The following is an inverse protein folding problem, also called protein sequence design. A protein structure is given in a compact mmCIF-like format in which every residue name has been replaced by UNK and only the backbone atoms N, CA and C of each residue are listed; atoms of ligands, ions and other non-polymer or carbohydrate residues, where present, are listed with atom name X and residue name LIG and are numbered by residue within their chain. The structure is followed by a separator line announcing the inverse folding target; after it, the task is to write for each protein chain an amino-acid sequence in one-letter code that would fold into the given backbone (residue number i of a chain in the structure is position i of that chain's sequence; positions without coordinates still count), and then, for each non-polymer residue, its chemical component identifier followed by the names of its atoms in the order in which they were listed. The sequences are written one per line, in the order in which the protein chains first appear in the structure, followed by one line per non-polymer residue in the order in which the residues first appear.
data_IF_163359204140
#
_entry.id   IF_163359204140
#
_cell.length_a   1.000
_cell.length_b   1.000
_cell.length_c   1.000
_cell.angle_alpha   90.00
_cell.angle_beta   90.00
_cell.angle_gamma   90.00
#
_symmetry.space_group_name_H-M   'P 1'
#
loop_
_entity.id
_entity.type
_entity.pdbx_description
1 polymer ?
#
# COMPACT_ATOMS: atom_id res chain seq x y z
N UNK A 1 -64.39 46.52 -12.62
CA UNK A 1 -64.92 47.01 -13.89
C UNK A 1 -65.23 45.86 -14.47
N UNK A 2 -66.84 45.29 -14.36
CA UNK A 2 -67.37 44.39 -15.06
C UNK A 2 -67.48 43.05 -15.98
N UNK A 3 -67.71 42.42 -15.23
CA UNK A 3 -68.99 41.72 -15.37
C UNK A 3 -69.20 41.09 -16.89
N UNK A 4 -69.64 39.92 -16.78
CA UNK A 4 -70.67 39.72 -17.97
C UNK A 4 -70.99 37.85 -18.15
N UNK A 5 -72.18 37.97 -17.86
CA UNK A 5 -73.00 36.73 -17.33
C UNK A 5 -73.48 36.75 -18.65
N UNK A 6 -74.03 35.45 -18.97
CA UNK A 6 -75.17 35.17 -20.49
C UNK A 6 -75.34 33.69 -19.81
N UNK A 7 -76.61 33.59 -19.62
CA UNK A 7 -77.76 33.00 -19.67
C UNK A 7 -78.21 32.59 -20.67
N UNK A 8 -78.51 30.82 -21.07
CA UNK A 8 -79.20 30.53 -21.97
C UNK A 8 -80.46 29.73 -21.37
N UNK A 9 -82.17 30.15 -21.48
CA UNK A 9 -82.96 28.96 -21.19
C UNK A 9 -83.26 27.98 -22.26
N UNK A 10 -83.98 27.42 -22.08
CA UNK A 10 -84.25 25.63 -22.62
C UNK A 10 -85.50 26.36 -23.85
N UNK A 11 -85.54 25.72 -24.92
CA UNK A 11 -87.11 25.35 -25.76
C UNK A 11 -87.70 24.56 -25.86
N UNK A 12 -89.00 24.28 -26.16
CA UNK A 12 -89.98 22.96 -25.81
C UNK A 12 -90.30 21.97 -27.02
N UNK A 13 -90.62 21.04 -26.78
CA UNK A 13 -91.27 19.95 -27.48
C UNK A 13 -92.08 20.18 -29.11
N UNK A 14 -91.86 19.30 -29.45
CA UNK A 14 -93.24 18.84 -30.36
C UNK A 14 -93.18 17.56 -30.83
N UNK A 15 -93.93 16.84 -29.98
CA UNK A 15 -94.79 15.76 -30.41
C UNK A 15 -95.19 15.17 -32.04
N UNK A 16 -95.18 14.10 -32.35
CA UNK A 16 -96.34 13.32 -33.15
C UNK A 16 -95.28 11.74 -33.45
N UNK A 17 -96.24 11.04 -34.02
CA UNK A 17 -96.64 10.13 -34.70
C UNK A 17 -95.95 8.84 -35.12
N UNK A 18 -96.61 7.70 -34.11
CA UNK A 18 -96.20 6.00 -34.15
C UNK A 18 -97.21 5.50 -35.62
N UNK A 19 -96.06 4.88 -36.46
CA UNK A 19 -96.78 3.77 -35.98
C UNK A 19 -95.59 2.23 -36.44
N UNK A 20 -96.24 1.61 -35.79
CA UNK A 20 -96.40 -0.01 -35.71
C UNK A 20 -95.81 -0.71 -36.59
N UNK A 21 -94.73 -1.42 -36.69
CA UNK A 21 -94.17 -2.60 -37.72
C UNK A 21 -93.32 -3.56 -36.62
N UNK A 22 -93.93 -4.53 -36.64
CA UNK A 22 -93.77 -6.56 -36.30
C UNK A 22 -92.37 -6.76 -36.61
N UNK A 23 -92.03 -7.35 -35.22
CA UNK A 23 -90.57 -8.38 -35.35
C UNK A 23 -90.41 -9.40 -36.33
N UNK A 24 -89.23 -8.60 -36.63
CA UNK A 24 -88.34 -9.23 -37.39
C UNK A 24 -87.24 -10.03 -36.87
N UNK A 25 -87.49 -11.47 -36.78
CA UNK A 25 -86.06 -12.21 -35.41
C UNK A 25 -85.35 -12.35 -36.56
N UNK A 26 -84.07 -11.23 -36.58
CA UNK A 26 -82.80 -11.75 -36.86
C UNK A 26 -81.93 -12.37 -36.33
N UNK A 27 -81.60 -13.46 -37.09
CA UNK A 27 -80.19 -14.80 -36.32
C UNK A 27 -79.24 -13.96 -35.73
N UNK A 28 -78.86 -12.88 -36.61
CA UNK A 28 -76.97 -12.22 -36.47
C UNK A 28 -77.38 -11.56 -35.18
N UNK A 29 -78.26 -10.91 -34.58
CA UNK A 29 -78.14 -10.29 -33.24
C UNK A 29 -78.38 -11.45 -31.90
N UNK A 30 -78.03 -12.45 -32.10
CA UNK A 30 -77.86 -13.44 -30.90
C UNK A 30 -76.13 -13.76 -30.79
N UNK A 31 -76.17 -13.95 -32.16
CA UNK A 31 -74.46 -13.96 -32.14
C UNK A 31 -73.29 -13.01 -32.13
N UNK A 32 -74.12 -11.65 -32.39
CA UNK A 32 -73.27 -10.74 -31.79
C UNK A 32 -73.46 -9.95 -30.00
N UNK A 33 -74.40 -10.53 -29.56
CA UNK A 33 -74.88 -10.50 -28.22
C UNK A 33 -73.96 -11.41 -27.05
N UNK A 34 -73.59 -12.65 -27.53
CA UNK A 34 -72.66 -13.40 -27.40
C UNK A 34 -71.33 -13.58 -27.41
N UNK A 35 -71.13 -12.78 -28.59
CA UNK A 35 -69.76 -11.90 -28.71
C UNK A 35 -69.71 -10.45 -27.97
N UNK A 36 -70.11 -10.22 -27.43
CA UNK A 36 -69.88 -8.93 -26.85
C UNK A 36 -69.92 -9.07 -25.26
N UNK A 37 -71.06 -10.50 -24.42
CA UNK A 37 -70.49 -10.96 -23.57
C UNK A 37 -69.55 -11.74 -22.64
N UNK A 38 -68.59 -12.40 -24.24
CA UNK A 38 -67.46 -12.93 -24.49
C UNK A 38 -66.67 -11.90 -24.11
N UNK A 39 -66.43 -10.71 -25.15
CA UNK A 39 -65.64 -9.70 -25.04
C UNK A 39 -65.53 -9.15 -23.42
N UNK A 40 -66.32 -8.80 -22.61
CA UNK A 40 -66.89 -8.29 -21.57
C UNK A 40 -66.11 -8.84 -20.47
N UNK A 41 -66.59 -10.51 -20.49
CA UNK A 41 -65.36 -11.71 -19.70
C UNK A 41 -63.96 -11.87 -20.00
N UNK A 42 -63.76 -11.20 -21.67
CA UNK A 42 -62.23 -10.70 -21.48
C UNK A 42 -61.79 -9.80 -20.98
N UNK A 43 -61.97 -8.96 -21.05
CA UNK A 43 -61.84 -7.50 -21.12
C UNK A 43 -61.29 -7.50 -19.39
N UNK A 44 -62.69 -8.04 -19.03
CA UNK A 44 -62.58 -8.18 -17.19
C UNK A 44 -62.51 -8.92 -16.52
N UNK A 45 -61.91 -10.31 -17.17
CA UNK A 45 -61.12 -11.20 -16.46
C UNK A 45 -59.93 -11.44 -16.78
N UNK A 46 -59.80 -11.89 -18.03
CA UNK A 46 -58.61 -12.49 -19.08
C UNK A 46 -57.61 -11.26 -18.65
N UNK A 47 -57.79 -10.09 -19.10
CA UNK A 47 -56.96 -9.17 -19.08
C UNK A 47 -56.48 -8.45 -17.77
N UNK A 48 -57.11 -8.51 -16.84
CA UNK A 48 -55.99 -8.34 -15.42
C UNK A 48 -55.47 -9.57 -15.48
N UNK A 49 -55.72 -11.06 -15.63
CA UNK A 49 -55.09 -12.13 -14.97
C UNK A 49 -53.69 -11.61 -16.08
N UNK A 50 -54.10 -11.61 -16.99
CA UNK A 50 -52.42 -11.68 -18.24
C UNK A 50 -51.80 -10.22 -17.49
N UNK A 51 -52.32 -9.55 -17.33
CA UNK A 51 -51.29 -8.13 -16.57
C UNK A 51 -51.20 -8.51 -15.06
N UNK A 52 -51.87 -9.18 -14.32
CA UNK A 52 -51.28 -9.82 -13.29
C UNK A 52 -50.54 -10.71 -12.75
N UNK A 53 -50.80 -11.67 -14.16
CA UNK A 53 -49.64 -12.54 -14.53
C UNK A 53 -48.21 -12.08 -14.45
N UNK A 54 -48.06 -11.26 -16.09
CA UNK A 54 -47.02 -10.44 -16.42
C UNK A 54 -46.34 -9.99 -15.63
N UNK A 55 -47.05 -8.81 -14.21
CA UNK A 55 -46.80 -8.30 -13.15
C UNK A 55 -46.09 -9.41 -12.39
N UNK A 56 -46.37 -10.05 -12.14
CA UNK A 56 -46.01 -11.28 -11.33
C UNK A 56 -44.74 -11.93 -11.69
N UNK A 57 -44.76 -12.39 -13.41
CA UNK A 57 -43.50 -12.71 -14.48
C UNK A 57 -42.65 -11.48 -14.02
N UNK A 58 -42.90 -10.39 -13.97
CA UNK A 58 -41.82 -9.19 -14.23
C UNK A 58 -41.22 -9.17 -12.65
N UNK A 59 -42.01 -9.20 -11.59
CA UNK A 59 -41.59 -8.98 -9.99
C UNK A 59 -40.69 -10.14 -9.44
N UNK A 60 -40.74 -11.53 -9.93
CA UNK A 60 -40.32 -12.22 -9.90
C UNK A 60 -39.18 -12.80 -10.54
N UNK A 61 -38.59 -12.04 -11.61
CA UNK A 61 -37.50 -11.76 -12.33
C UNK A 61 -36.72 -10.29 -11.69
N UNK A 62 -37.36 -9.66 -11.16
CA UNK A 62 -36.79 -8.38 -11.02
C UNK A 62 -35.89 -8.78 -9.84
N UNK A 63 -34.52 -7.56 -9.38
CA UNK A 63 -33.89 -7.65 -7.75
C UNK A 63 -32.99 -8.67 -7.95
N UNK A 64 -32.61 -9.71 -9.24
CA UNK A 64 -31.36 -10.52 -9.15
C UNK A 64 -30.17 -9.74 -9.89
N UNK A 65 -30.64 -8.59 -10.92
CA UNK A 65 -29.43 -7.60 -11.29
C UNK A 65 -29.23 -5.93 -10.29
N UNK A 66 -27.94 -5.41 -10.16
CA UNK A 66 -27.66 -4.86 -9.30
C UNK A 66 -26.64 -3.67 -9.73
N UNK A 67 -27.37 -2.82 -10.56
CA UNK A 67 -26.57 -1.98 -11.36
C UNK A 67 -26.40 -0.89 -10.47
N UNK A 68 -24.89 0.10 -10.86
CA UNK A 68 -24.60 1.01 -10.14
C UNK A 68 -23.81 1.96 -11.61
N UNK A 69 -23.89 3.28 -12.00
CA UNK A 69 -23.41 4.04 -12.56
C UNK A 69 -21.83 4.67 -11.94
N UNK A 70 -22.13 4.81 -10.88
CA UNK A 70 -20.71 5.05 -9.67
C UNK A 70 -19.90 4.39 -9.56
N UNK A 71 -18.53 3.85 -10.95
CA UNK A 71 -17.98 2.99 -11.11
C UNK A 71 -16.78 3.33 -12.23
N UNK A 72 -15.46 3.27 -11.44
CA UNK A 72 -14.62 3.68 -12.23
C UNK A 72 -13.13 2.87 -12.30
N UNK A 73 -12.31 2.43 -13.45
CA UNK A 73 -11.32 1.70 -13.74
C UNK A 73 -10.49 2.08 -12.91
N UNK A 74 -9.71 1.52 -11.48
CA UNK A 74 -8.88 1.95 -10.87
C UNK A 74 -7.49 1.22 -11.46
N UNK A 75 -6.11 1.53 -11.20
CA UNK A 75 -5.07 1.02 -11.16
C UNK A 75 -4.16 1.15 -10.07
N UNK A 76 -3.10 0.36 -10.09
CA UNK A 76 -2.21 0.60 -8.80
C UNK A 76 -1.04 1.96 -9.63
N UNK A 77 -0.91 2.75 -8.43
CA UNK A 77 0.02 3.92 -8.57
C UNK A 77 0.76 3.79 -7.66
N UNK A 78 1.92 3.66 -7.79
CA UNK A 78 3.21 4.04 -7.36
C UNK A 78 3.90 5.47 -7.79
N UNK A 79 4.01 6.13 -6.48
CA UNK A 79 4.71 7.72 -6.32
C UNK A 79 6.36 7.09 -6.18
N UNK A 80 7.16 7.76 -7.89
CA UNK A 80 8.57 7.82 -7.69
C UNK A 80 8.92 8.85 -6.55
N UNK A 81 9.97 8.54 -5.72
CA UNK A 81 10.38 9.23 -4.89
C UNK A 81 11.86 8.69 -4.69
N UNK A 82 12.87 10.14 -4.52
CA UNK A 82 13.94 9.45 -4.37
C UNK A 82 14.33 9.49 -2.86
N UNK A 83 15.80 8.41 -2.71
CA UNK A 83 16.30 8.07 -0.98
C UNK A 83 17.01 9.25 -0.62
N UNK A 84 17.52 9.93 -1.54
CA UNK A 84 18.60 11.27 -1.47
C UNK A 84 18.24 12.11 -2.10
N UNK A 85 18.64 13.49 -1.30
CA UNK A 85 18.50 14.64 -2.30
C UNK A 85 19.77 15.25 -3.11
N UNK A 86 19.27 15.73 -4.26
CA UNK A 86 20.62 16.37 -5.32
C UNK A 86 19.89 16.71 -6.35
N UNK A 87 20.71 17.06 -7.35
CA UNK A 87 20.52 17.74 -8.71
C UNK A 87 20.58 16.53 -9.66
N UNK A 88 19.79 16.09 -10.68
CA UNK A 88 19.26 15.67 -11.40
C UNK A 88 20.42 15.96 -12.71
N UNK A 89 21.17 15.13 -12.89
CA UNK A 89 22.02 14.93 -14.47
C UNK A 89 21.53 14.23 -15.12
N UNK A 90 20.80 13.09 -15.13
CA UNK A 90 20.22 12.88 -16.43
C UNK A 90 18.97 11.67 -15.88
N UNK A 91 18.02 11.98 -17.23
CA UNK A 91 16.46 11.68 -17.54
C UNK A 91 16.69 10.82 -18.70
N UNK A 92 16.32 8.88 -18.17
CA UNK A 92 16.00 8.21 -18.86
C UNK A 92 14.67 7.76 -19.18
N UNK A 93 13.81 8.15 -18.20
CA UNK A 93 12.10 7.80 -18.84
C UNK A 93 11.76 8.95 -19.41
N UNK A 94 10.88 8.48 -20.22
CA UNK A 94 9.70 9.43 -20.95
C UNK A 94 8.36 9.62 -20.58
N UNK A 95 7.60 10.54 -20.80
CA UNK A 95 6.22 10.74 -20.48
C UNK A 95 5.36 9.31 -21.41
N UNK A 96 4.73 8.72 -20.39
CA UNK A 96 3.85 7.40 -21.17
C UNK A 96 4.47 6.26 -21.64
N UNK A 97 6.19 6.47 -21.14
CA UNK A 97 6.55 4.99 -21.35
C UNK A 97 6.56 3.97 -20.61
N UNK A 98 6.28 2.49 -21.10
CA UNK A 98 6.84 1.47 -19.77
C UNK A 98 7.49 0.84 -19.59
N UNK A 99 7.88 0.61 -18.29
CA UNK A 99 9.16 0.87 -17.95
C UNK A 99 8.50 -0.87 -16.78
N UNK A 100 9.94 -1.76 -16.60
CA UNK A 100 9.54 -3.24 -15.92
C UNK A 100 10.39 -2.18 -14.41
N UNK A 101 9.82 -3.63 -13.74
CA UNK A 101 10.69 -3.30 -12.14
C UNK A 101 11.98 -3.42 -12.33
N UNK A 102 12.63 -2.47 -11.91
CA UNK A 102 14.36 -2.03 -11.86
C UNK A 102 15.32 -1.13 -13.25
N UNK A 103 14.40 -0.98 -13.74
CA UNK A 103 14.53 -0.41 -14.92
C UNK A 103 15.27 1.19 -14.06
N UNK A 104 15.72 1.91 -14.75
CA UNK A 104 16.96 2.79 -14.43
C UNK A 104 15.47 4.59 -15.34
N UNK A 105 15.51 5.28 -14.04
CA UNK A 105 14.49 6.22 -14.56
C UNK A 105 14.94 7.43 -14.96
N UNK A 106 15.79 7.89 -13.57
CA UNK A 106 16.86 9.39 -13.79
C UNK A 106 17.97 8.75 -12.65
N UNK A 107 19.23 9.81 -13.12
CA UNK A 107 20.07 9.96 -12.33
C UNK A 107 21.08 11.33 -11.64
N UNK A 108 20.69 11.21 -10.19
CA UNK A 108 21.26 12.11 -9.64
C UNK A 108 22.53 12.23 -9.60
N UNK A 109 22.69 14.01 -9.82
CA UNK A 109 24.28 13.91 -9.84
C UNK A 109 25.39 12.83 -9.09
N UNK A 110 26.41 11.49 -9.04
CA UNK A 110 27.04 10.75 -8.38
C UNK A 110 28.32 11.01 -7.67
N UNK A 111 28.52 12.59 -8.54
CA UNK A 111 29.78 13.48 -7.86
C UNK A 111 29.84 13.65 -6.42
N UNK A 112 29.46 13.70 -5.98
CA UNK A 112 29.32 14.10 -4.53
C UNK A 112 29.27 12.71 -3.15
N UNK A 113 28.02 11.93 -3.96
CA UNK A 113 27.89 10.74 -3.46
C UNK A 113 29.91 9.53 -3.43
N UNK A 114 30.59 9.81 -4.45
CA UNK A 114 31.77 9.53 -4.91
C UNK A 114 32.59 9.46 -3.90
N UNK A 115 32.54 10.60 -4.05
CA UNK A 115 33.27 11.75 -3.01
C UNK A 115 33.24 10.91 -1.78
N UNK A 116 31.90 11.15 -1.17
CA UNK A 116 31.53 10.72 0.31
C UNK A 116 32.06 9.32 0.56
N UNK A 117 32.20 8.39 -0.23
CA UNK A 117 32.58 6.76 -0.54
C UNK A 117 33.88 6.70 -0.05
N UNK A 118 34.78 7.60 -1.07
CA UNK A 118 36.31 7.48 -0.75
C UNK A 118 36.95 7.98 0.09
N UNK A 119 35.80 8.96 0.82
CA UNK A 119 36.08 9.73 2.27
C UNK A 119 36.25 8.69 3.06
N UNK A 120 35.06 8.22 3.04
CA UNK A 120 34.64 6.66 3.91
C UNK A 120 35.44 5.65 3.83
N UNK A 121 36.68 5.10 2.80
CA UNK A 121 37.07 4.25 2.46
C UNK A 121 38.49 4.44 3.39
N UNK A 122 39.11 5.83 3.04
CA UNK A 122 40.20 6.25 3.95
C UNK A 122 39.92 6.23 5.25
N UNK A 123 38.61 6.54 5.70
CA UNK A 123 38.58 5.94 7.43
C UNK A 123 38.48 5.14 7.71
N UNK A 124 37.95 3.68 6.89
CA UNK A 124 38.17 2.78 7.09
C UNK A 124 39.93 2.27 7.26
N UNK A 125 40.72 2.26 5.98
CA UNK A 125 41.89 1.95 6.12
C UNK A 125 42.93 2.63 7.18
N UNK A 126 42.14 3.95 7.64
CA UNK A 126 42.68 4.58 8.79
C UNK A 126 42.69 4.06 10.03
N UNK A 127 41.24 3.30 10.54
CA UNK A 127 40.78 2.52 11.01
C UNK A 127 41.34 1.24 11.49
N UNK A 128 42.20 0.90 10.14
CA UNK A 128 42.68 -0.65 10.12
C UNK A 128 44.04 -0.59 10.46
N UNK A 129 44.73 0.37 10.09
CA UNK A 129 45.94 0.95 10.51
C UNK A 129 46.00 1.17 11.97
N UNK A 130 45.13 1.95 12.54
CA UNK A 130 45.46 2.05 14.36
C UNK A 130 45.09 0.77 14.80
N UNK A 131 44.24 -0.38 14.25
CA UNK A 131 44.32 -1.65 15.09
C UNK A 131 45.86 -2.71 14.63
N UNK A 132 46.34 -2.64 13.38
CA UNK A 132 47.30 -3.19 13.27
C UNK A 132 48.42 -2.77 14.17
N UNK A 133 48.72 -1.21 14.09
CA UNK A 133 49.60 -0.70 15.20
C UNK A 133 49.47 -1.19 16.56
N UNK A 134 47.97 -1.18 17.08
CA UNK A 134 47.59 -0.90 18.54
C UNK A 134 48.55 -3.03 18.62
N UNK A 135 47.94 -3.61 17.56
CA UNK A 135 48.50 -5.26 17.77
C UNK A 135 50.09 -5.43 17.57
N UNK A 136 50.50 -4.76 17.30
CA UNK A 136 52.15 -4.20 16.98
C UNK A 136 52.66 -4.05 18.57
N UNK A 137 52.06 -3.06 18.46
CA UNK A 137 52.57 -2.61 20.29
C UNK A 137 52.42 -3.02 21.15
N UNK A 138 51.54 -4.01 21.48
CA UNK A 138 51.09 -4.70 22.20
C UNK A 138 52.21 -5.87 22.30
N UNK A 139 52.76 -6.85 21.19
CA UNK A 139 53.73 -7.76 21.07
C UNK A 139 54.96 -6.96 21.13
N UNK A 140 55.24 -5.79 20.66
CA UNK A 140 56.58 -5.04 20.71
C UNK A 140 56.65 -4.98 22.79
N UNK A 141 55.71 -4.47 23.47
CA UNK A 141 55.98 -4.39 25.06
C UNK A 141 55.71 -5.33 25.85
N UNK A 142 55.12 -6.79 25.03
CA UNK A 142 55.02 -7.76 25.50
C UNK A 142 56.74 -8.64 25.87
N UNK A 143 57.59 -8.19 24.61
CA UNK A 143 58.82 -8.66 24.76
C UNK A 143 59.67 -7.74 25.16
N UNK A 144 59.21 -6.29 25.17
CA UNK A 144 59.90 -5.76 26.31
C UNK A 144 59.59 -6.17 27.47
N UNK A 145 58.49 -6.11 28.35
CA UNK A 145 58.31 -6.75 29.47
C UNK A 145 58.90 -8.02 29.97
N UNK A 146 59.11 -9.01 28.92
CA UNK A 146 60.05 -10.39 29.50
C UNK A 146 61.15 -9.63 29.51
N UNK A 147 61.90 -9.18 28.87
CA UNK A 147 63.20 -8.79 28.97
C UNK A 147 63.03 -7.84 30.10
N UNK A 148 62.39 -6.88 30.71
CA UNK A 148 62.35 -6.17 32.37
C UNK A 148 62.03 -7.57 32.79
N UNK A 149 61.33 -8.11 33.19
CA UNK A 149 61.27 -9.55 34.07
C UNK A 149 62.52 -9.52 34.31
N UNK A 150 63.34 -10.17 33.35
CA UNK A 150 64.60 -10.93 33.26
C UNK A 150 65.51 -9.81 33.94
N UNK A 151 66.04 -9.08 33.97
CA UNK A 151 66.59 -7.59 34.67
C UNK A 151 66.41 -7.85 36.04
N UNK A 152 64.48 -7.79 36.51
CA UNK A 152 64.28 -7.56 38.22
C UNK A 152 65.05 -9.15 38.55
N UNK A 153 64.97 -10.09 38.14
CA UNK A 153 65.27 -11.40 38.68
C UNK A 153 66.89 -11.47 38.70
N UNK A 154 67.38 -11.02 37.73
CA UNK A 154 68.57 -10.51 38.28
C UNK A 154 69.37 -9.81 38.81
N UNK A 155 68.66 -8.52 39.24
CA UNK A 155 68.88 -7.65 40.42
C UNK A 155 68.10 -8.74 41.76
N UNK A 156 67.18 -9.23 41.91
CA UNK A 156 66.67 -9.71 42.67
C UNK A 156 67.49 -10.88 43.14
N UNK A 157 68.35 -11.28 42.42
CA UNK A 157 69.29 -12.45 42.87
C UNK A 157 70.93 -11.94 43.39
N UNK A 158 71.05 -10.72 42.93
CA UNK A 158 72.06 -10.15 43.16
C UNK A 158 72.13 -9.40 44.77
N UNK A 159 70.85 -8.82 45.32
CA UNK A 159 69.98 -8.44 46.41
C UNK A 159 70.26 -9.34 47.10
N UNK A 160 69.31 -10.35 47.07
CA UNK A 160 69.65 -11.98 48.12
C UNK A 160 71.03 -12.45 48.34
N UNK A 161 71.89 -12.44 46.97
CA UNK A 161 73.53 -12.60 47.29
C UNK A 161 74.16 -11.07 48.07
N UNK A 162 74.10 -10.13 48.33
CA UNK A 162 74.54 -9.44 48.76
C UNK A 162 73.76 -9.37 50.40
N UNK A 163 72.80 -9.70 50.47
CA UNK A 163 72.01 -9.79 51.98
C UNK A 163 72.77 -10.97 52.37
N UNK A 164 72.92 -12.27 52.33
CA UNK A 164 73.57 -12.88 52.78
C UNK A 164 75.36 -12.77 53.08
N UNK A 165 75.73 -12.33 52.31
CA UNK A 165 77.09 -11.33 52.64
C UNK A 165 77.05 -10.69 54.07
N UNK A 166 75.82 -10.11 53.55
CA UNK A 166 76.29 -8.55 54.91
C UNK A 166 75.51 -9.26 56.56
N UNK A 167 74.17 -10.19 56.37
CA UNK A 167 74.39 -11.61 57.16
C UNK A 167 75.33 -11.84 58.07
N UNK A 168 76.38 -12.49 57.29
CA UNK A 168 77.58 -12.96 57.44
C UNK A 168 78.94 -12.41 57.82
N UNK A 169 78.79 -10.93 58.06
CA UNK A 169 79.39 -10.13 57.99
C UNK A 169 80.51 -10.08 57.33
N UNK A 170 80.41 -10.76 56.07
CA UNK A 170 81.57 -10.15 54.88
C UNK A 170 81.24 -9.10 54.05
N UNK A 171 79.56 -8.29 54.08
CA UNK A 171 79.13 -7.98 52.89
C UNK A 171 79.01 -6.09 53.65
N UNK A 172 78.78 -5.08 52.80
CA UNK A 172 78.84 -3.54 52.95
C UNK A 172 77.14 -3.68 53.22
N UNK A 173 76.83 -2.49 53.95
CA UNK A 173 75.45 -2.29 54.24
C UNK A 173 74.97 -1.19 52.67
N UNK A 174 76.36 -0.12 52.44
CA UNK A 174 76.22 0.58 51.13
C UNK A 174 75.67 -0.13 50.14
N UNK A 175 76.36 -1.37 49.80
CA UNK A 175 76.43 -2.53 48.99
C UNK A 175 75.01 -3.26 48.81
N UNK A 176 74.32 -3.24 49.51
CA UNK A 176 72.72 -4.14 49.98
C UNK A 176 71.88 -2.96 49.31
N UNK A 177 72.21 -1.39 50.41
CA UNK A 177 71.60 -0.91 49.87
C UNK A 177 70.90 0.39 48.40
N UNK A 178 72.30 -0.29 47.64
CA UNK A 178 72.43 -0.10 46.41
C UNK A 178 71.99 -1.15 45.04
N UNK A 179 72.18 -2.29 45.75
CA UNK A 179 71.83 -3.10 45.55
C UNK A 179 69.55 -3.33 45.52
N UNK A 180 69.51 -2.81 46.41
CA UNK A 180 68.01 -2.75 46.42
C UNK A 180 67.42 -1.75 46.24
N UNK A 181 68.32 -0.19 45.75
CA UNK A 181 67.69 0.66 44.44
C UNK A 181 67.79 0.29 43.22
N UNK A 182 68.84 -0.61 42.80
CA UNK A 182 68.81 -1.07 41.89
C UNK A 182 67.26 -2.22 41.43
N UNK A 183 67.23 -2.77 42.14
CA UNK A 183 65.56 -3.75 41.97
C UNK A 183 64.50 -2.87 41.94
N UNK A 184 64.24 -1.71 43.00
CA UNK A 184 63.47 -1.19 43.06
C UNK A 184 62.80 0.08 41.25
N UNK A 185 63.97 0.09 40.58
CA UNK A 185 64.76 0.58 39.80
C UNK A 185 63.70 0.08 38.59
N UNK A 186 64.54 -1.53 38.87
CA UNK A 186 64.33 -2.35 37.66
C UNK A 186 62.93 -2.34 37.34
N UNK A 187 62.21 -2.74 38.73
CA UNK A 187 61.25 -3.35 39.25
C UNK A 187 59.97 -1.64 38.92
N UNK A 188 60.29 -1.02 38.49
CA UNK A 188 59.63 0.33 37.98
C UNK A 188 59.18 0.73 36.64
N UNK A 189 60.45 -0.08 36.15
CA UNK A 189 60.57 -0.07 34.07
C UNK A 189 59.71 -1.53 33.57
N UNK A 190 59.63 -2.37 34.76
CA UNK A 190 58.64 -3.78 34.28
C UNK A 190 56.96 -2.88 34.83
N UNK A 191 56.65 -1.97 35.56
CA UNK A 191 55.56 -2.05 36.20
C UNK A 191 55.20 -0.66 34.80
N UNK A 192 56.09 -0.03 34.93
CA UNK A 192 55.58 1.19 33.67
C UNK A 192 55.65 0.54 32.15
N UNK A 193 55.96 -0.72 31.73
CA UNK A 193 55.90 -1.49 30.47
C UNK A 193 54.34 -2.02 30.79
N UNK A 194 54.23 -2.72 31.96
CA UNK A 194 53.29 -3.22 32.14
C UNK A 194 51.66 -2.77 31.98
N UNK A 195 52.00 -1.65 32.25
CA UNK A 195 50.77 -0.06 32.19
C UNK A 195 51.19 -0.13 30.75
N UNK A 196 51.87 0.20 30.16
CA UNK A 196 51.39 0.65 28.81
C UNK A 196 51.02 -0.28 27.55
N UNK A 197 51.01 -1.86 27.82
CA UNK A 197 50.45 -3.26 27.43
C UNK A 197 48.66 -2.84 28.37
N UNK A 198 48.41 -2.36 28.98
CA UNK A 198 47.30 -2.41 30.11
C UNK A 198 46.55 -1.36 29.01
N UNK A 199 47.26 -0.28 28.80
CA UNK A 199 46.71 0.75 27.79
C UNK A 199 46.11 0.63 26.54
N UNK A 200 46.92 -0.28 25.88
CA UNK A 200 46.94 -0.79 24.50
C UNK A 200 45.77 -1.73 24.51
N UNK A 201 45.86 -2.28 25.66
CA UNK A 201 44.80 -3.53 25.45
C UNK A 201 43.52 -3.29 25.90
N UNK A 202 43.36 -2.12 27.20
CA UNK A 202 41.94 -1.25 27.03
C UNK A 202 40.99 -0.77 25.33
N UNK A 203 42.53 -0.49 24.37
CA UNK A 203 41.60 0.10 23.60
C UNK A 203 41.28 -0.69 22.51
N UNK A 204 41.73 -2.14 22.42
CA UNK A 204 41.24 -3.78 21.88
C UNK A 204 40.21 -4.29 23.03
N UNK A 205 38.98 -3.43 23.62
CA UNK A 205 38.40 -3.90 24.61
C UNK A 205 38.98 -4.98 25.91
N UNK A 206 40.30 -5.08 26.19
CA UNK A 206 40.73 -6.06 27.08
C UNK A 206 41.16 -7.24 26.42
N UNK A 207 40.76 -7.30 25.48
CA UNK A 207 40.91 -8.66 24.00
C UNK A 207 42.32 -8.39 23.12
N UNK A 208 43.24 -9.32 23.54
CA UNK A 208 44.49 -9.08 22.31
C UNK A 208 44.07 -9.85 21.20
N UNK A 209 43.44 -10.66 21.07
CA UNK A 209 42.96 -11.19 20.27
C UNK A 209 41.51 -11.08 19.27
N UNK A 210 41.31 -9.84 20.06
CA UNK A 210 39.36 -8.84 19.23
C UNK A 210 39.81 -9.02 17.82
N UNK A 211 38.51 -10.09 16.76
CA UNK A 211 38.83 -9.41 15.51
C UNK A 211 38.60 -8.03 14.89
N UNK A 212 39.01 -7.83 14.37
CA UNK A 212 38.92 -6.49 13.52
C UNK A 212 37.72 -6.01 13.18
N UNK A 213 36.63 -6.80 13.14
CA UNK A 213 35.33 -6.20 12.82
C UNK A 213 34.71 -6.22 14.16
N UNK A 214 35.14 -6.21 15.34
CA UNK A 214 34.85 -6.21 16.32
C UNK A 214 35.49 -4.90 17.35
N UNK A 215 36.53 -4.53 16.31
CA UNK A 215 37.11 -3.23 17.12
C UNK A 215 36.25 -1.80 16.63
N UNK A 216 36.30 -1.17 17.81
CA UNK A 216 34.91 -0.38 17.67
C UNK A 216 35.29 0.97 16.14
N UNK A 217 36.42 1.15 16.21
CA UNK A 217 36.84 2.11 15.39
C UNK A 217 36.63 2.10 13.64
N UNK A 218 36.98 0.34 13.83
CA UNK A 218 36.63 0.05 12.56
C UNK A 218 35.44 -0.40 11.83
N UNK A 219 34.46 -0.85 12.78
CA UNK A 219 33.01 -1.29 12.83
C UNK A 219 32.12 0.62 12.30
N UNK A 220 32.64 1.70 13.13
CA UNK A 220 31.85 2.57 13.02
C UNK A 220 32.61 3.60 11.49
N UNK A 221 34.10 3.38 10.77
CA UNK A 221 34.15 3.50 9.74
C UNK A 221 33.37 2.49 8.27
N UNK A 222 33.41 1.38 8.76
CA UNK A 222 32.44 0.60 7.78
C UNK A 222 31.38 0.66 8.34
N UNK A 223 30.26 0.70 9.24
CA UNK A 223 28.78 1.71 8.96
C UNK A 223 29.26 2.89 7.78
N UNK A 224 30.12 3.57 8.44
CA UNK A 224 29.81 5.02 7.35
C UNK A 224 30.15 4.85 5.83
N UNK A 225 31.34 3.80 5.40
CA UNK A 225 31.02 2.97 4.26
C UNK A 225 30.43 2.72 3.57
N UNK A 226 29.54 1.76 4.49
CA UNK A 226 27.88 1.12 4.16
C UNK A 226 26.77 2.07 3.54
N UNK A 227 27.28 2.73 4.13
CA UNK A 227 25.80 4.02 4.70
C UNK A 227 26.25 4.77 3.11
N UNK A 228 27.73 5.38 3.01
CA UNK A 228 27.88 5.87 1.20
C UNK A 228 27.89 5.51 0.35
N UNK A 229 27.93 3.87 0.15
CA UNK A 229 28.05 3.09 -0.57
C UNK A 229 26.66 3.35 -1.22
N UNK A 230 25.52 2.70 -0.27
CA UNK A 230 24.28 2.81 -0.55
C UNK A 230 23.61 4.48 -0.92
N UNK A 231 24.11 5.74 -0.36
CA UNK A 231 23.49 6.55 -1.16
C UNK A 231 24.48 6.65 -2.63
N UNK A 232 25.26 6.18 -2.71
CA UNK A 232 25.71 6.33 -4.33
C UNK A 232 25.06 5.67 -5.08
N UNK A 233 24.65 4.70 -5.04
CA UNK A 233 23.89 3.55 -5.45
C UNK A 233 22.38 3.99 -5.86
N UNK A 234 21.74 4.50 -4.56
CA UNK A 234 20.59 5.61 -4.57
C UNK A 234 20.41 6.43 -5.51
N UNK A 235 21.86 7.13 -5.73
CA UNK A 235 21.58 8.07 -7.06
C UNK A 235 21.01 7.67 -8.46
N UNK A 236 21.43 6.29 -8.68
CA UNK A 236 20.22 5.95 -9.50
C UNK A 236 18.85 5.27 -9.84
N UNK A 237 18.06 6.55 -9.85
CA UNK A 237 16.58 5.97 -9.32
C UNK A 237 16.09 4.94 -10.06
N UNK A 238 15.24 3.50 -9.45
CA UNK A 238 15.07 2.64 -10.58
C UNK A 238 13.62 2.53 -10.45
N UNK A 239 12.68 2.14 -11.05
CA UNK A 239 11.17 1.51 -11.21
C UNK A 239 11.36 0.53 -9.62
N UNK A 240 10.53 1.15 -9.45
CA UNK A 240 10.13 -0.21 -7.99
C UNK A 240 8.95 -1.27 -8.29
N UNK A 241 8.31 -0.75 -9.53
CA UNK A 241 7.24 -2.00 -10.39
C UNK A 241 7.17 -1.34 -11.40
N UNK A 242 6.70 -2.32 -12.51
CA UNK A 242 6.35 -2.90 -14.15
C UNK A 242 5.54 -1.85 -14.01
N UNK A 243 5.32 -1.01 -15.15
CA UNK A 243 3.69 -0.18 -15.34
C UNK A 243 4.13 0.91 -16.17
N UNK A 244 3.13 2.12 -16.34
CA UNK A 244 4.10 3.26 -17.38
C UNK A 244 3.76 4.61 -16.49
N UNK A 245 5.01 4.75 -16.88
CA UNK A 245 5.36 6.50 -16.29
C UNK A 245 4.72 7.77 -16.56
N UNK A 246 3.92 8.15 -15.37
CA UNK A 246 3.07 9.36 -16.20
C UNK A 246 3.52 10.52 -14.67
N UNK A 247 3.45 11.65 -15.60
CA UNK A 247 3.57 12.82 -14.89
C UNK A 247 5.69 13.11 -15.22
N UNK A 248 6.31 12.74 -15.91
CA UNK A 248 7.53 12.80 -16.17
C UNK A 248 8.29 13.87 -16.35
N UNK A 249 7.24 15.02 -17.17
CA UNK A 249 7.75 16.43 -17.17
C UNK A 249 8.05 17.55 -16.39
N UNK A 250 7.52 16.93 -14.76
CA UNK A 250 8.12 17.13 -13.82
C UNK A 250 9.44 17.05 -13.35
N UNK A 251 10.08 15.92 -13.96
CA UNK A 251 11.52 16.04 -13.78
C UNK A 251 12.51 16.40 -14.74
N UNK A 252 13.07 17.77 -14.93
CA UNK A 252 13.93 17.95 -16.12
C UNK A 252 15.31 18.41 -15.32
N UNK A 253 16.67 17.94 -16.34
CA UNK A 253 17.85 18.06 -16.01
C UNK A 253 18.39 19.61 -15.06
N UNK A 254 19.15 19.27 -14.02
CA UNK A 254 19.31 20.09 -13.53
C UNK A 254 18.50 20.94 -12.66
N UNK A 255 17.03 19.82 -11.97
CA UNK A 255 16.54 20.17 -11.24
C UNK A 255 17.06 19.51 -9.97
N UNK A 256 16.39 20.43 -9.05
CA UNK A 256 17.13 19.58 -7.51
C UNK A 256 15.77 18.92 -6.99
N UNK A 257 15.88 17.53 -6.38
CA UNK A 257 15.57 17.25 -6.12
C UNK A 257 15.62 16.67 -4.06
N UNK A 258 14.48 16.98 -3.48
CA UNK A 258 14.60 16.59 -2.38
C UNK A 258 14.20 15.27 -1.69
N UNK A 259 14.95 14.50 -1.04
CA UNK A 259 14.52 12.98 -0.61
C UNK A 259 13.42 12.57 0.46
N UNK A 260 12.58 11.85 -0.30
CA UNK A 260 11.31 11.64 0.52
C UNK A 260 10.02 12.19 -0.17
N UNK A 261 10.42 13.36 -1.39
CA UNK A 261 9.64 13.83 -2.12
C UNK A 261 9.36 13.26 -3.62
N UNK A 262 7.89 13.01 -3.36
CA UNK A 262 7.59 12.06 -5.12
C UNK A 262 7.96 13.14 -6.06
N UNK A 263 8.21 12.85 -7.25
CA UNK A 263 8.12 13.18 -8.08
C UNK A 263 8.11 13.16 -9.51
N UNK A 264 7.26 12.06 -9.44
CA UNK A 264 6.43 11.44 -10.80
C UNK A 264 6.00 10.10 -10.21
N UNK A 265 5.15 9.50 -11.08
CA UNK A 265 4.46 8.26 -10.57
C UNK A 265 4.71 7.26 -11.92
N UNK A 266 4.48 5.74 -11.28
CA UNK A 266 4.05 4.24 -12.11
C UNK A 266 3.08 3.62 -11.65
N UNK A 267 1.73 3.77 -12.92
CA UNK A 267 0.69 2.91 -12.69
C UNK A 267 0.81 2.03 -13.73
N UNK A 268 0.06 0.81 -13.18
CA UNK A 268 0.26 -0.50 -13.31
C UNK A 268 -1.08 -0.77 -14.05
N UNK A 269 -0.87 -1.08 -15.73
CA UNK A 269 -1.61 -1.39 -16.94
C UNK A 269 -1.74 -2.77 -17.14
N UNK A 270 -1.26 -3.54 -16.07
CA UNK A 270 -1.72 -5.06 -16.48
C UNK A 270 -2.71 -5.25 -15.59
N UNK A 271 -2.71 -5.50 -14.37
CA UNK A 271 -3.75 -5.91 -13.85
C UNK A 271 -4.39 -4.26 -13.02
N UNK A 272 -5.63 -3.62 -14.22
CA UNK A 272 -6.65 -2.54 -13.52
C UNK A 272 -7.71 -3.66 -12.82
N UNK A 273 -8.52 -2.68 -11.54
CA UNK A 273 -9.88 -3.25 -11.50
C UNK A 273 -10.82 -2.38 -11.55
N UNK A 274 -11.81 -2.55 -10.75
CA UNK A 274 -13.06 -1.34 -10.93
C UNK A 274 -13.77 -1.12 -9.44
N UNK A 275 -13.45 -0.15 -9.42
CA UNK A 275 -13.83 0.33 -7.99
C UNK A 275 -15.37 0.64 -8.18
N UNK A 276 -16.23 -0.14 -7.67
CA UNK A 276 -17.82 0.45 -8.13
C UNK A 276 -18.60 1.00 -6.91
N UNK A 277 -19.44 1.99 -6.55
CA UNK A 277 -19.91 2.20 -5.38
C UNK A 277 -21.76 2.61 -5.46
N UNK A 278 -22.47 0.89 -5.28
CA UNK A 278 -23.81 0.55 -5.15
C UNK A 278 -23.97 1.51 -3.99
N UNK A 279 -25.57 1.79 -4.35
CA UNK A 279 -26.31 2.15 -2.69
C UNK A 279 -26.16 0.84 -1.88
N UNK A 280 -25.92 1.24 -0.37
CA UNK A 280 -26.52 0.43 0.29
C UNK A 280 -27.52 -0.38 0.59
N UNK A 281 -28.83 0.17 -0.09
CA UNK A 281 -29.90 -0.35 -0.36
C UNK A 281 -30.04 -1.87 -1.41
N UNK A 282 -29.02 -1.71 -2.25
CA UNK A 282 -28.57 -2.73 -3.20
C UNK A 282 -27.83 -4.26 -3.18
N UNK A 283 -27.02 -3.69 -1.74
CA UNK A 283 -26.45 -4.90 -1.47
C UNK A 283 -26.71 -6.14 -0.51
N UNK A 284 -28.08 -5.83 -0.69
CA UNK A 284 -28.18 -7.24 0.87
C UNK A 284 -28.32 -8.82 0.18
N UNK A 285 -27.77 -8.58 -1.14
CA UNK A 285 -27.47 -10.10 -2.12
C UNK A 285 -26.23 -10.10 -2.76
N UNK A 286 -25.67 -9.16 -2.25
CA UNK A 286 -23.97 -9.34 -2.82
C UNK A 286 -22.95 -9.47 -1.66
N UNK A 287 -22.20 -10.45 -2.47
CA UNK A 287 -21.14 -11.47 -1.60
C UNK A 287 -20.39 -11.10 -2.67
N UNK A 288 -19.28 -11.36 -1.94
CA UNK A 288 -17.86 -11.58 -2.55
C UNK A 288 -17.86 -12.93 -3.76
N UNK A 289 -17.18 -12.98 -4.65
CA UNK A 289 -16.81 -13.72 -5.50
C UNK A 289 -18.06 -14.35 -7.13
N UNK A 290 -19.49 -13.02 -6.85
CA UNK A 290 -20.62 -13.15 -7.44
C UNK A 290 -19.83 -12.45 -9.03
N UNK A 291 -20.65 -13.10 -10.22
CA UNK A 291 -20.53 -12.74 -11.68
C UNK A 291 -20.27 -11.01 -11.87
N UNK A 292 -19.53 -10.21 -12.16
CA UNK A 292 -20.33 -9.09 -12.83
C UNK A 292 -19.97 -8.67 -13.92
N UNK A 293 -20.78 -8.48 -14.60
CA UNK A 293 -20.92 -7.38 -15.99
C UNK A 293 -20.79 -5.93 -15.95
N UNK A 294 -19.16 -5.62 -17.05
CA UNK A 294 -19.12 -4.39 -16.72
C UNK A 294 -19.03 -4.00 -17.97
N UNK A 295 -19.56 -2.63 -18.79
CA UNK A 295 -19.16 -1.52 -19.68
C UNK A 295 -18.96 -0.45 -19.54
N UNK A 296 -17.76 -0.21 -20.20
CA UNK A 296 -16.73 0.76 -20.12
C UNK A 296 -17.35 1.64 -21.30
N UNK A 297 -17.21 3.27 -21.01
CA UNK A 297 -17.46 4.23 -21.80
C UNK A 297 -17.12 4.05 -22.94
N UNK A 298 -15.69 3.84 -23.04
CA UNK A 298 -15.05 4.04 -23.36
C UNK A 298 -14.37 3.11 -25.10
N UNK A 299 -15.26 2.10 -24.29
CA UNK A 299 -15.31 0.33 -25.17
C UNK A 299 -16.87 0.31 -25.32
N UNK A 300 -17.91 0.91 -26.18
CA UNK A 300 -19.06 0.82 -26.66
C UNK A 300 -19.93 -0.74 -26.65
N UNK A 301 -18.78 -1.28 -27.26
CA UNK A 301 -19.39 -2.50 -28.03
C UNK A 301 -18.64 -3.59 -27.61
N UNK A 302 -17.92 -3.75 -26.39
CA UNK A 302 -17.14 -4.33 -25.89
C UNK A 302 -17.91 -4.43 -24.30
N UNK A 303 -18.27 -6.08 -23.97
CA UNK A 303 -18.74 -6.31 -22.18
C UNK A 303 -17.69 -7.06 -21.93
N UNK A 304 -17.59 -6.11 -20.83
CA UNK A 304 -16.32 -7.29 -19.77
C UNK A 304 -16.86 -7.45 -18.82
N UNK A 305 -16.17 -8.89 -18.15
CA UNK A 305 -17.01 -9.67 -17.28
C UNK A 305 -15.75 -9.42 -16.35
N UNK A 306 -16.21 -9.61 -14.51
CA UNK A 306 -15.38 -9.61 -13.31
C UNK A 306 -16.44 -10.30 -12.67
N UNK A 307 -15.55 -10.29 -11.51
CA UNK A 307 -16.50 -10.51 -10.10
C UNK A 307 -15.67 -10.19 -9.22
N UNK A 308 -16.57 -10.16 -8.17
CA UNK A 308 -16.38 -8.99 -6.88
C UNK A 308 -15.55 -9.89 -6.50
N UNK A 309 -14.25 -8.84 -6.01
CA UNK A 309 -13.06 -9.32 -5.18
C UNK A 309 -13.23 -8.85 -3.56
N UNK A 310 -13.87 -8.09 -3.40
CA UNK A 310 -14.35 -7.64 -1.80
C UNK A 310 -15.23 -6.64 -1.39
N UNK A 311 -15.79 -6.39 -0.69
CA UNK A 311 -16.81 -5.05 -0.43
C UNK A 311 -15.92 -4.50 1.13
N UNK A 312 -16.23 -3.39 0.58
CA UNK A 312 -15.58 -2.66 1.89
C UNK A 312 -16.00 -2.70 3.07
N UNK A 313 -15.80 -2.86 4.54
CA UNK A 313 -16.15 -3.06 5.94
C UNK A 313 -16.93 -1.85 6.08
N UNK A 314 -17.24 -0.38 5.46
CA UNK A 314 -17.44 1.02 5.83
C UNK A 314 -18.34 1.72 4.26
N UNK A 315 -19.51 2.81 4.54
CA UNK A 315 -19.50 3.75 3.44
C UNK A 315 -18.00 4.73 3.22
N UNK A 316 -18.28 4.82 1.68
CA UNK A 316 -17.81 6.29 1.38
C UNK A 316 -17.39 7.31 2.58
N UNK A 317 -18.68 7.23 3.04
CA UNK A 317 -18.50 8.70 4.18
C UNK A 317 -17.53 8.52 5.19
N UNK A 318 -17.68 7.26 5.52
CA UNK A 318 -17.19 7.37 6.78
C UNK A 318 -15.75 7.13 6.42
N UNK A 319 -15.00 6.76 5.37
CA UNK A 319 -13.59 6.69 5.28
C UNK A 319 -13.12 8.30 4.60
N UNK A 320 -14.00 9.14 4.33
CA UNK A 320 -13.82 10.45 3.70
C UNK A 320 -13.23 10.94 5.15
N UNK A 321 -12.20 11.55 4.62
CA UNK A 321 -11.21 12.49 5.33
C UNK A 321 -12.24 14.17 6.15
N UNK A 322 -13.15 14.56 5.51
CA UNK A 322 -14.13 15.50 5.88
C UNK A 322 -15.48 14.55 6.22
N UNK A 323 -16.13 13.63 6.84
CA UNK A 323 -17.51 13.55 6.66
C UNK A 323 -17.93 14.25 6.81
N UNK A 324 -19.17 14.04 6.26
CA UNK A 324 -20.34 15.20 6.13
C UNK A 324 -21.27 15.33 7.40
N UNK A 325 -21.21 16.50 8.24
CA UNK A 325 -21.75 16.66 9.21
C UNK A 325 -23.06 17.23 9.13
N UNK A 326 -24.03 16.62 9.53
CA UNK A 326 -25.40 17.11 9.61
C UNK A 326 -25.85 18.35 10.95
N UNK A 327 -25.14 19.70 10.48
CA UNK A 327 -25.21 20.44 11.95
C UNK A 327 -26.01 21.78 12.18
N UNK A 328 -27.39 21.19 11.20
CA UNK A 328 -28.61 22.21 11.44
C UNK A 328 -29.80 21.31 12.33
N UNK A 329 -29.47 20.51 13.10
CA UNK A 329 -30.57 20.08 14.10
C UNK A 329 -31.68 18.93 12.67
N UNK A 330 -31.59 19.10 11.81
CA UNK A 330 -32.51 18.72 10.98
C UNK A 330 -32.00 17.08 10.21
N UNK A 331 -31.93 15.90 10.66
CA UNK A 331 -31.26 14.65 10.26
C UNK A 331 -32.07 14.29 8.90
N UNK A 332 -31.77 14.36 7.96
CA UNK A 332 -31.84 13.63 6.33
C UNK A 332 -31.32 12.39 6.57
N UNK A 333 -32.13 11.62 6.02
CA UNK A 333 -31.09 10.18 5.87
C UNK A 333 -31.03 10.53 4.35
N UNK A 334 -29.52 9.98 4.19
CA UNK A 334 -28.95 10.01 2.98
C UNK A 334 -28.68 8.62 2.32
N UNK A 335 -28.91 7.79 1.37
CA UNK A 335 -28.57 6.79 1.06
C UNK A 335 -26.96 6.77 0.99
N UNK A 336 -26.57 5.86 1.80
CA UNK A 336 -25.32 5.54 1.64
C UNK A 336 -24.30 5.23 0.50
N UNK A 337 -23.32 4.74 -0.32
CA UNK A 337 -22.56 4.05 -0.85
C UNK A 337 -21.39 3.32 -0.57
N UNK A 338 -21.27 2.23 -0.51
CA UNK A 338 -20.44 1.18 -0.09
C UNK A 338 -19.69 0.59 -1.51
N UNK A 339 -18.13 1.20 -1.50
CA UNK A 339 -17.25 0.76 -1.87
C UNK A 339 -16.90 -0.70 -2.21
N UNK A 340 -17.09 -1.02 -3.57
CA UNK A 340 -16.90 -2.27 -3.98
C UNK A 340 -15.64 -3.14 -4.70
N UNK A 341 -15.05 -3.52 -4.71
CA UNK A 341 -14.05 -3.73 -5.70
C UNK A 341 -13.84 -4.99 -6.43
N UNK A 342 -14.09 -5.12 -7.60
CA UNK A 342 -14.27 -6.08 -8.84
C UNK A 342 -13.15 -6.39 -9.47
N UNK A 343 -12.52 -7.27 -9.84
CA UNK A 343 -11.44 -7.97 -10.87
C UNK A 343 -12.14 -8.38 -12.02
N UNK A 344 -11.18 -7.58 -13.59
CA UNK A 344 -11.50 -8.13 -14.91
C UNK A 344 -10.92 -9.54 -14.91
N UNK A 345 -12.09 -10.49 -15.68
CA UNK A 345 -11.18 -11.68 -16.31
C UNK A 345 -9.94 -11.31 -17.05
N UNK A 346 -8.89 -12.19 -16.35
CA UNK A 346 -7.54 -11.59 -17.38
C UNK A 346 -7.40 -12.59 -18.00
N UNK A 347 -7.94 -13.18 -18.93
CA UNK A 347 -8.38 -14.12 -19.98
C UNK A 347 -8.96 -13.21 -21.37
N UNK A 348 -9.01 -11.57 -20.79
CA UNK A 348 -9.74 -10.72 -21.82
C UNK A 348 -8.73 -9.68 -22.26
N UNK A 349 -8.09 -9.78 -23.25
CA UNK A 349 -7.30 -8.80 -24.00
C UNK A 349 -7.34 -7.24 -23.98
N UNK A 350 -8.53 -7.33 -24.12
CA UNK A 350 -9.22 -6.08 -24.18
C UNK A 350 -8.82 -4.93 -22.59
N UNK A 351 -8.64 -5.79 -21.59
CA UNK A 351 -8.12 -4.99 -20.20
C UNK A 351 -7.36 -4.34 -20.62
N UNK A 352 -6.15 -4.92 -21.27
CA UNK A 352 -4.55 -4.29 -21.35
C UNK A 352 -4.92 -2.66 -22.08
N UNK A 353 -6.01 -2.27 -22.21
CA UNK A 353 -6.16 -1.00 -23.13
C UNK A 353 -7.11 -0.33 -21.63
N UNK A 354 -7.38 -0.92 -20.88
CA UNK A 354 -8.23 -0.02 -19.88
C UNK A 354 -7.35 1.00 -19.12
N UNK A 355 -7.76 2.74 -19.14
CA UNK A 355 -6.81 3.50 -18.47
C UNK A 355 -7.71 3.91 -17.12
N UNK A 356 -6.83 3.91 -15.83
CA UNK A 356 -7.30 4.50 -14.70
C UNK A 356 -8.40 5.61 -14.68
N UNK A 357 -9.28 5.81 -14.40
CA UNK A 357 -10.18 6.94 -14.27
C UNK A 357 -11.06 6.88 -15.57
N UNK A 358 -11.60 5.55 -16.46
CA UNK A 358 -12.53 5.17 -17.28
C UNK A 358 -13.39 5.14 -17.07
N UNK A 359 -15.22 5.61 -16.71
CA UNK A 359 -16.14 5.38 -16.36
C UNK A 359 -16.49 3.68 -17.03
N UNK A 360 -17.35 3.58 -15.86
CA UNK A 360 -18.27 2.17 -15.77
C UNK A 360 -19.22 2.04 -15.55
N UNK A 361 -19.90 1.26 -16.13
CA UNK A 361 -21.31 0.73 -15.30
C UNK A 361 -21.46 -0.55 -14.86
N UNK A 362 -21.64 -0.62 -14.07
CA UNK A 362 -21.21 -2.25 -13.54
C UNK A 362 -22.68 -2.65 -12.89
N UNK A 363 -22.65 -3.89 -13.61
CA UNK A 363 -24.37 -5.00 -13.18
C UNK A 363 -23.73 -6.13 -12.71
N UNK A 364 -24.03 -6.19 -11.38
CA UNK A 364 -23.81 -6.96 -10.54
C UNK A 364 -25.27 -8.37 -10.46
N UNK A 365 -24.63 -9.67 -10.95
CA UNK A 365 -25.28 -11.31 -10.95
C UNK A 365 -25.50 -11.16 -9.63
N UNK A 366 -26.83 -10.90 -8.68
CA UNK A 366 -26.54 -11.71 -7.43
C UNK A 366 -27.22 -12.80 -7.65
N UNK A 367 -27.79 -13.21 -8.48
CA UNK A 367 -28.32 -14.93 -8.65
C UNK A 367 -29.84 -14.95 -7.70
N UNK A 368 -30.00 -13.88 -6.94
CA UNK A 368 -31.53 -13.50 -6.15
C UNK A 368 -32.29 -14.19 -7.11
N UNK A 369 -33.66 -14.68 -6.51
CA UNK A 369 -34.53 -15.13 -7.00
C UNK A 369 -35.53 -14.22 -6.28
N UNK A 370 -36.18 -13.64 -6.26
CA UNK A 370 -37.50 -12.92 -5.73
C UNK A 370 -38.52 -13.89 -5.50
N UNK A 371 -39.09 -14.93 -4.13
CA UNK A 371 -40.24 -15.87 -3.77
C UNK A 371 -41.85 -15.62 -3.97
N UNK A 372 -42.35 -16.02 -3.92
CA UNK A 372 -44.06 -15.85 -4.05
C UNK A 372 -43.96 -15.26 -2.28
N UNK A 373 -43.44 -16.17 -1.37
CA UNK A 373 -43.59 -15.81 0.54
C UNK A 373 -43.33 -14.42 0.84
N UNK A 374 -42.23 -13.81 -0.21
CA UNK A 374 -41.57 -12.45 0.12
C UNK A 374 -42.82 -11.76 -0.31
N UNK A 375 -43.89 -11.59 -1.14
CA UNK A 375 -44.78 -11.03 -1.70
C UNK A 375 -46.16 -10.45 -0.48
N UNK A 376 -45.97 -11.84 0.27
CA UNK A 376 -46.90 -12.24 1.16
C UNK A 376 -46.64 -11.41 2.59
N UNK A 377 -45.58 -10.74 2.69
CA UNK A 377 -44.57 -10.97 4.02
C UNK A 377 -44.29 -12.20 4.90
N UNK A 378 -44.37 -13.05 4.45
CA UNK A 378 -43.90 -14.73 5.04
C UNK A 378 -42.89 -14.67 4.57
N UNK A 379 -41.91 -14.15 5.41
CA UNK A 379 -40.28 -14.34 5.49
C UNK A 379 -40.43 -15.77 6.26
N UNK A 380 -39.91 -16.62 5.23
CA UNK A 380 -39.53 -18.14 5.76
C UNK A 380 -38.00 -17.79 6.68
N UNK A 381 -37.82 -18.24 7.68
CA UNK A 381 -36.85 -18.28 8.25
C UNK A 381 -36.66 -19.43 8.09
N UNK A 382 -35.73 -19.41 7.01
CA UNK A 382 -34.65 -20.27 6.82
C UNK A 382 -33.35 -20.26 7.57
N UNK A 383 -33.00 -20.88 8.28
CA UNK A 383 -31.51 -21.45 8.75
C UNK A 383 -30.60 -20.47 8.72
N UNK A 384 -29.78 -19.71 9.49
CA UNK A 384 -28.41 -19.63 9.29
C UNK A 384 -28.14 -20.56 10.51
N UNK A 385 -27.91 -21.61 11.04
CA UNK A 385 -27.20 -22.27 11.65
C UNK A 385 -26.45 -23.40 10.97
N UNK A 386 -24.89 -23.02 10.33
CA UNK A 386 -23.52 -23.87 9.95
C UNK A 386 -22.57 -22.90 10.17
N UNK A 387 -21.48 -23.24 10.94
CA UNK A 387 -20.14 -22.56 10.79
C UNK A 387 -19.52 -21.42 10.88
#
# INVERSE_FOLDING_TARGET
MADQVLKFQPEQKSDSGKPTKKAGTDPRRRLVAGLCRYRRFLLLVVLPLVVAGGGLTFYLNGGRYVGTDDAYVGAQKVLVTPDISGKIQKVVVREGQIVKQGDELFEIDPVPFRLAVDEAKAQLMQAQTTYDNLRANIKIYGDMLDLAQKGVDLKQRDVERKQALVKNSYGSQLDLDNAANALVTSGSIAQYVRQQISTAKTQLLGDTDLPLEKFPPYAQAKSKLDNAERNLDHAVVRASMSGVATQVEQIQLGRYVTAGTPVFSIIDVAHPWVDANPKESDLTYVTEGQPVTLEVDAFPNHVFKGKIGSLSPGTGAQFAILPPQNATGNFVKVVQRVPIRIYFDETDKYVRKLKAGMSVYATIDTGHKRSLAGLFGLSATANQDKD
#
